data_IF_124848533202
#
_entry.id   IF_124848533202
#
_cell.length_a   1.000
_cell.length_b   1.000
_cell.length_c   1.000
_cell.angle_alpha   90.00
_cell.angle_beta   90.00
_cell.angle_gamma   90.00
#
_symmetry.space_group_name_H-M   'P 1'
#
loop_
_entity.id
_entity.type
_entity.pdbx_description
1 polymer ?
#
# COMPACT_ATOMS: atom_id res chain seq x y z
N UNK A 1 12.80 -12.52 -52.16
CA UNK A 1 13.94 -12.66 -50.82
C UNK A 1 12.59 -11.67 -50.06
N UNK A 2 11.56 -10.26 -50.22
CA UNK A 2 11.44 -9.36 -49.78
C UNK A 2 9.85 -9.78 -49.17
N UNK A 3 9.35 -11.20 -49.49
CA UNK A 3 8.24 -11.33 -48.65
C UNK A 3 8.07 -12.04 -47.49
N UNK A 4 9.56 -12.78 -46.79
CA UNK A 4 9.87 -13.57 -46.25
C UNK A 4 9.82 -12.53 -44.76
N UNK A 5 10.85 -11.29 -45.28
CA UNK A 5 11.47 -10.64 -43.85
C UNK A 5 10.49 -9.84 -44.13
N UNK A 6 9.00 -9.26 -44.53
CA UNK A 6 8.01 -8.72 -44.50
C UNK A 6 7.44 -9.33 -42.95
N UNK A 7 6.88 -10.56 -43.32
CA UNK A 7 6.45 -11.51 -42.64
C UNK A 7 6.97 -11.68 -40.78
N UNK A 8 8.16 -11.86 -41.20
CA UNK A 8 9.34 -11.71 -39.75
C UNK A 8 9.00 -10.09 -39.04
N UNK A 9 9.30 -9.41 -39.43
CA UNK A 9 8.88 -8.06 -39.34
C UNK A 9 7.85 -7.96 -38.12
N UNK A 10 6.77 -8.16 -39.17
CA UNK A 10 5.36 -8.34 -38.21
C UNK A 10 5.31 -9.09 -37.38
N UNK A 11 5.95 -10.44 -37.17
CA UNK A 11 5.90 -11.20 -35.59
C UNK A 11 6.60 -11.02 -34.78
N UNK A 12 7.51 -10.19 -35.17
CA UNK A 12 8.52 -9.17 -34.02
C UNK A 12 8.13 -8.47 -33.50
N UNK A 13 6.93 -7.79 -34.22
CA UNK A 13 6.40 -6.39 -33.99
C UNK A 13 5.18 -6.71 -33.01
N UNK A 14 4.51 -7.94 -33.43
CA UNK A 14 3.02 -8.31 -32.80
C UNK A 14 3.69 -8.94 -31.10
N UNK A 15 4.99 -9.73 -31.08
CA UNK A 15 5.49 -10.07 -30.19
C UNK A 15 5.78 -8.66 -28.86
N UNK A 16 5.91 -7.67 -29.57
CA UNK A 16 6.27 -6.61 -28.53
C UNK A 16 5.19 -6.01 -27.47
N UNK A 17 3.88 -6.19 -28.55
CA UNK A 17 2.94 -5.47 -28.32
C UNK A 17 1.99 -6.54 -27.17
N UNK A 18 1.89 -7.84 -27.43
CA UNK A 18 1.44 -9.08 -26.31
C UNK A 18 2.31 -8.95 -24.96
N UNK A 19 3.54 -8.98 -25.01
CA UNK A 19 4.78 -8.68 -23.87
C UNK A 19 4.51 -7.28 -22.97
N UNK A 20 3.73 -6.39 -22.93
CA UNK A 20 3.56 -5.18 -21.79
C UNK A 20 2.79 -5.72 -20.14
N UNK A 21 3.87 -6.94 -19.96
CA UNK A 21 3.84 -7.07 -18.72
C UNK A 21 3.40 -6.07 -17.40
N UNK A 22 2.12 -5.64 -17.05
CA UNK A 22 1.51 -5.32 -15.65
C UNK A 22 2.96 -5.07 -14.72
N UNK A 23 3.92 -3.75 -14.78
CA UNK A 23 4.26 -3.46 -13.94
C UNK A 23 3.67 -3.42 -12.08
N UNK A 24 3.66 -4.98 -11.51
CA UNK A 24 3.38 -4.36 -10.59
C UNK A 24 4.81 -4.63 -9.48
N UNK A 25 5.29 -2.96 -9.81
CA UNK A 25 5.45 -2.21 -8.89
C UNK A 25 5.05 -2.33 -7.44
N UNK A 26 5.82 -2.30 -6.20
CA UNK A 26 5.00 -2.55 -5.31
C UNK A 26 4.47 -1.88 -4.44
N UNK A 27 3.04 -1.34 -4.47
CA UNK A 27 2.79 -0.45 -3.66
C UNK A 27 2.34 -0.27 -2.58
N UNK A 28 3.63 0.42 -1.83
CA UNK A 28 3.55 0.88 -0.45
C UNK A 28 2.25 1.22 -0.04
N UNK A 29 1.75 0.26 1.23
CA UNK A 29 0.78 0.38 1.49
C UNK A 29 0.78 1.97 2.55
N UNK A 30 0.00 3.08 2.15
CA UNK A 30 0.20 4.42 2.94
C UNK A 30 -1.04 4.73 4.24
N UNK A 31 -0.65 4.65 5.94
CA UNK A 31 -1.36 5.04 6.59
C UNK A 31 -1.47 6.33 7.33
N UNK A 32 -2.41 7.55 7.04
CA UNK A 32 -2.46 8.49 7.61
C UNK A 32 -3.51 8.76 8.57
N UNK A 33 -3.09 9.59 9.50
CA UNK A 33 -4.12 10.03 10.64
C UNK A 33 -4.47 11.71 10.94
N UNK A 34 -5.62 12.17 11.09
CA UNK A 34 -5.58 13.66 10.76
C UNK A 34 -5.49 13.92 12.74
N UNK A 35 -5.32 13.10 13.05
CA UNK A 35 -5.13 13.32 14.77
C UNK A 35 -3.64 14.02 15.04
N UNK A 36 -2.44 13.19 14.34
CA UNK A 36 -1.13 12.76 14.31
C UNK A 36 -0.69 12.71 12.94
N UNK A 37 0.68 13.42 13.27
CA UNK A 37 1.88 12.87 12.50
C UNK A 37 2.59 11.52 12.96
N UNK A 38 3.61 10.75 11.95
CA UNK A 38 4.08 9.83 12.47
C UNK A 38 5.42 10.08 13.31
N UNK A 39 5.45 9.12 14.70
CA UNK A 39 6.44 9.53 15.45
C UNK A 39 5.95 10.81 16.43
N UNK A 40 5.24 11.27 16.46
CA UNK A 40 4.36 12.53 16.96
C UNK A 40 3.84 11.88 18.26
N UNK A 41 3.29 13.31 19.44
CA UNK A 41 2.75 12.37 20.47
C UNK A 41 1.34 12.80 19.93
N UNK A 42 0.28 11.54 20.22
CA UNK A 42 -0.70 11.41 19.99
C UNK A 42 -1.98 12.41 20.81
N UNK A 43 -2.39 13.34 20.62
CA UNK A 43 -3.26 14.36 21.01
C UNK A 43 -4.29 13.40 22.41
N UNK A 44 -4.18 14.43 23.15
CA UNK A 44 -5.10 13.80 24.82
C UNK A 44 -6.08 13.07 24.55
N UNK A 45 -7.19 13.65 23.95
CA UNK A 45 -8.71 12.70 23.90
C UNK A 45 -8.90 11.39 23.08
N UNK A 46 -7.47 11.01 22.54
CA UNK A 46 -7.37 9.35 21.75
C UNK A 46 -6.49 9.08 22.57
N UNK A 47 -5.86 9.30 23.99
CA UNK A 47 -5.27 9.00 25.06
C UNK A 47 -6.27 8.25 26.84
N UNK A 48 -5.71 7.70 27.15
CA UNK A 48 -6.41 7.48 28.58
C UNK A 48 -7.22 8.60 29.36
N UNK A 49 -6.18 9.54 29.44
CA UNK A 49 -6.52 10.84 30.09
C UNK A 49 -7.36 11.71 29.18
N UNK A 50 -8.16 11.89 28.72
CA UNK A 50 -8.83 12.34 27.46
C UNK A 50 -10.27 11.46 27.33
N UNK A 51 -10.71 11.38 25.68
CA UNK A 51 -11.88 10.57 25.78
C UNK A 51 -11.77 9.31 25.53
N UNK A 52 -10.53 8.85 25.44
CA UNK A 52 -10.19 7.55 24.91
C UNK A 52 -10.86 6.57 23.84
N UNK A 53 -11.22 7.91 22.54
CA UNK A 53 -11.44 6.92 21.56
C UNK A 53 -10.44 6.76 20.63
N UNK A 54 -10.92 6.30 19.68
CA UNK A 54 -9.92 5.71 18.63
C UNK A 54 -9.27 6.76 17.74
N UNK A 55 -8.40 7.21 17.68
CA UNK A 55 -7.35 8.04 16.66
C UNK A 55 -8.56 7.40 14.72
N UNK A 56 -8.52 8.87 14.66
CA UNK A 56 -9.74 8.50 12.84
C UNK A 56 -8.10 8.09 11.91
N UNK A 57 -7.99 7.26 11.18
CA UNK A 57 -7.36 6.21 10.08
C UNK A 57 -7.61 6.53 8.57
N UNK A 58 -6.42 6.53 7.92
CA UNK A 58 -6.80 6.96 6.36
C UNK A 58 -5.77 5.94 5.82
N UNK A 59 -6.20 5.31 5.02
CA UNK A 59 -5.50 4.07 4.22
C UNK A 59 -5.30 5.02 2.92
N UNK A 60 -4.29 4.93 1.92
CA UNK A 60 -4.18 4.89 0.44
C UNK A 60 -3.30 3.82 0.52
N UNK A 61 -3.04 3.59 -1.15
CA UNK A 61 -2.60 2.63 -2.02
C UNK A 61 -2.72 1.25 -1.76
N UNK A 62 -4.05 0.87 -1.09
CA UNK A 62 -4.11 -0.58 -1.02
C UNK A 62 -4.64 -1.22 -2.31
N UNK A 63 -3.52 -2.41 -2.59
CA UNK A 63 -3.68 -3.47 -3.75
C UNK A 63 -5.10 -3.22 -4.28
N UNK A 64 -5.58 -3.50 -5.29
CA UNK A 64 -7.21 -3.44 -6.12
C UNK A 64 -7.74 -4.44 -5.59
N UNK A 65 -7.21 -5.40 -4.74
CA UNK A 65 -7.90 -7.29 -4.67
C UNK A 65 -8.04 -7.48 -2.95
N UNK A 66 -7.49 -5.97 -2.62
CA UNK A 66 -7.84 -6.12 -0.73
C UNK A 66 -9.09 -6.62 -0.43
N UNK A 67 -9.30 -7.75 0.29
CA UNK A 67 -10.52 -8.22 0.52
C UNK A 67 -11.06 -7.79 2.16
N UNK A 68 -9.76 -7.37 3.10
CA UNK A 68 -10.20 -7.11 4.41
C UNK A 68 -8.57 -6.46 4.46
N UNK A 69 -8.90 -5.80 5.79
CA UNK A 69 -8.09 -5.31 6.91
C UNK A 69 -7.75 -5.55 7.96
N UNK A 70 -6.47 -5.70 8.93
CA UNK A 70 -6.57 -5.93 10.47
C UNK A 70 -5.55 -5.18 10.84
N UNK A 71 -6.06 -4.19 12.03
CA UNK A 71 -5.66 -3.22 12.63
C UNK A 71 -4.79 -3.82 14.02
N UNK A 72 -3.33 -4.06 14.22
CA UNK A 72 -2.49 -4.09 15.83
C UNK A 72 -1.91 -2.90 15.77
N UNK A 73 -2.26 -2.36 17.44
CA UNK A 73 -1.68 -0.73 17.89
C UNK A 73 -0.63 -2.12 19.78
N UNK A 74 0.22 -1.88 19.56
CA UNK A 74 1.05 -2.11 20.19
C UNK A 74 1.71 -1.27 21.03
N UNK A 75 2.17 -0.85 22.32
CA UNK A 75 3.40 -0.21 22.83
C UNK A 75 4.06 -1.26 23.31
N UNK A 76 5.25 -0.96 22.89
CA UNK A 76 6.60 -2.15 23.29
C UNK A 76 6.80 -1.07 24.05
N UNK A 77 7.03 -0.46 24.83
CA UNK A 77 7.58 0.39 25.97
C UNK A 77 6.81 0.02 27.31
N UNK A 78 5.18 -0.70 26.76
CA UNK A 78 4.65 -1.13 28.03
C UNK A 78 5.52 -1.98 29.24
N UNK A 79 5.51 -1.76 30.51
CA UNK A 79 5.97 -2.60 31.77
C UNK A 79 5.49 -3.96 31.51
N UNK A 80 6.06 -5.12 30.79
CA UNK A 80 6.20 -6.37 30.89
C UNK A 80 5.87 -6.58 32.50
N UNK A 81 4.48 -7.21 32.78
CA UNK A 81 4.74 -7.84 34.50
C UNK A 81 5.40 -9.17 34.09
N UNK A 82 6.01 -9.78 34.97
CA UNK A 82 6.77 -10.85 34.69
C UNK A 82 6.67 -11.90 35.71
#
# INVERSE_FOLDING_TARGET
>A
MTKIKVVVVILLAICQVAFSQPSFAKKKIILTSTAFEDKTILQEKYTCDGENISPPLKWNDLPEKTKSIAIIMEDLDSPKIK
#
